data_IF_351702966839
#
_entry.id   IF_351702966839
#
_cell.length_a   1.000
_cell.length_b   1.000
_cell.length_c   1.000
_cell.angle_alpha   90.00
_cell.angle_beta   90.00
_cell.angle_gamma   90.00
#
_symmetry.space_group_name_H-M   'P 1'
#
loop_
_entity.id
_entity.type
_entity.pdbx_description
1 polymer ?
#
# COMPACT_ATOMS: atom_id res chain seq x y z
N UNK A 1 -7.61 -20.74 10.96
CA UNK A 1 -6.53 -21.57 10.42
C UNK A 1 -5.94 -20.31 8.99
N UNK A 2 -6.33 -19.00 9.13
CA UNK A 2 -5.66 -18.42 7.91
C UNK A 2 -5.19 -16.74 8.76
N UNK A 3 -5.30 -16.73 10.34
CA UNK A 3 -4.38 -15.54 11.02
C UNK A 3 -2.87 -16.06 11.19
N UNK A 4 -2.12 -16.88 10.09
CA UNK A 4 -1.42 -17.57 10.32
C UNK A 4 0.04 -17.36 9.15
N UNK A 5 -0.83 -16.53 8.00
CA UNK A 5 -0.30 -16.33 6.81
C UNK A 5 -0.16 -14.33 7.03
N UNK A 6 -0.34 -13.71 7.75
CA UNK A 6 -0.83 -11.97 7.75
C UNK A 6 -1.02 -11.72 6.78
N UNK A 7 -2.45 -12.31 6.16
CA UNK A 7 -3.14 -11.87 5.10
C UNK A 7 -4.28 -11.30 5.82
N UNK A 8 -4.71 -10.31 5.51
CA UNK A 8 -6.15 -9.64 5.63
C UNK A 8 -7.36 -10.13 5.28
N UNK A 9 -8.48 -9.82 5.22
CA UNK A 9 -9.85 -10.27 4.63
C UNK A 9 -10.14 -9.96 3.31
N UNK A 10 -9.28 -8.90 3.15
CA UNK A 10 -9.20 -8.50 1.43
C UNK A 10 -7.83 -9.23 0.69
N UNK A 11 -7.08 -10.49 1.21
CA UNK A 11 -6.09 -10.83 0.86
C UNK A 11 -4.79 -10.04 0.51
N UNK A 12 -4.65 -8.92 1.09
CA UNK A 12 -3.51 -8.27 1.75
C UNK A 12 -2.43 -8.88 2.40
N UNK A 13 -1.05 -8.97 1.78
CA UNK A 13 -0.16 -8.99 2.41
C UNK A 13 0.69 -8.10 4.07
N UNK A 14 1.56 -8.06 4.47
CA UNK A 14 1.65 -7.13 5.78
C UNK A 14 2.51 -6.02 5.19
N UNK A 15 2.78 -6.72 3.42
CA UNK A 15 3.53 -5.20 3.06
C UNK A 15 3.18 -4.48 2.48
N UNK A 16 1.74 -5.00 1.88
CA UNK A 16 0.66 -4.15 1.04
C UNK A 16 0.46 -3.26 1.98
N UNK A 17 -0.27 -3.45 3.36
CA UNK A 17 -0.65 -2.90 4.24
C UNK A 17 0.48 -1.83 5.13
N UNK A 18 1.49 -1.97 4.98
CA UNK A 18 2.55 -1.02 5.24
C UNK A 18 3.15 -0.15 3.87
N UNK A 19 2.63 -0.72 3.04
CA UNK A 19 2.75 0.03 1.44
C UNK A 19 1.96 1.63 1.57
N UNK A 20 0.40 1.07 1.61
CA UNK A 20 -0.82 2.23 1.73
C UNK A 20 -0.17 3.00 3.26
N UNK A 21 0.03 2.43 4.01
CA UNK A 21 0.52 3.41 5.50
C UNK A 21 1.19 4.19 5.66
N UNK A 22 2.46 3.67 4.41
CA UNK A 22 3.40 4.64 4.60
C UNK A 22 3.16 5.95 3.72
N UNK A 23 2.50 5.45 2.78
CA UNK A 23 2.33 6.75 1.93
C UNK A 23 1.00 7.85 2.82
N UNK A 24 -0.01 6.86 3.49
CA UNK A 24 -1.05 7.98 4.44
C UNK A 24 -0.23 8.79 5.12
N UNK A 25 0.63 8.47 6.21
CA UNK A 25 1.66 8.71 7.69
C UNK A 25 2.58 9.76 7.07
N UNK A 26 3.40 9.28 6.39
CA UNK A 26 4.71 9.91 6.25
C UNK A 26 4.80 11.02 5.01
N UNK A 27 3.82 10.59 3.94
CA UNK A 27 3.94 11.22 3.17
C UNK A 27 2.36 12.12 2.59
N UNK A 28 1.57 12.28 3.56
CA UNK A 28 0.30 12.67 4.00
C UNK A 28 -0.91 12.45 2.25
N UNK A 29 -0.98 11.28 1.70
CA UNK A 29 -1.38 10.85 0.46
C UNK A 29 -0.93 10.68 -0.84
N UNK A 30 0.57 10.84 -0.56
CA UNK A 30 1.48 11.36 -2.14
C UNK A 30 1.53 12.80 -2.78
N UNK A 31 1.91 13.03 -3.61
CA UNK A 31 2.49 11.70 -4.62
C UNK A 31 3.73 10.86 -4.30
N UNK A 32 4.33 10.15 -3.93
CA UNK A 32 5.64 9.63 -3.84
C UNK A 32 5.72 8.75 -5.17
N UNK A 33 7.54 8.82 -5.23
CA UNK A 33 8.48 8.29 -5.79
C UNK A 33 8.50 6.93 -5.36
N UNK A 34 8.24 5.87 -6.33
CA UNK A 34 8.61 3.98 -5.65
C UNK A 34 9.97 3.89 -5.11
N UNK A 35 10.99 4.83 -5.95
CA UNK A 35 12.54 4.39 -5.14
C UNK A 35 12.00 4.64 -3.59
N UNK A 36 11.26 5.84 -3.54
CA UNK A 36 11.52 6.13 -1.73
C UNK A 36 10.79 5.42 -1.25
N UNK A 37 9.46 4.88 -1.96
CA UNK A 37 8.72 3.79 -1.17
C UNK A 37 9.65 2.57 -0.77
N UNK A 38 10.20 1.72 -1.63
CA UNK A 38 11.52 1.06 -1.75
C UNK A 38 12.25 0.78 -0.51
N UNK A 39 12.96 1.63 -0.53
CA UNK A 39 13.88 2.26 0.43
C UNK A 39 13.26 2.30 1.82
N UNK A 40 12.17 2.83 2.27
CA UNK A 40 11.23 3.04 3.17
C UNK A 40 11.32 1.72 3.72
N UNK A 41 10.47 0.96 2.69
CA UNK A 41 10.23 -0.45 3.27
C UNK A 41 10.97 -1.70 3.51
N UNK A 42 12.10 -1.08 2.64
CA UNK A 42 13.36 -2.31 2.65
C UNK A 42 13.12 -3.46 1.87
N UNK A 43 12.31 -2.79 0.84
CA UNK A 43 12.26 -4.14 -0.25
C UNK A 43 12.93 -3.43 -1.50
N UNK A 44 12.54 -4.63 -2.57
CA UNK A 44 13.24 -4.30 -3.76
C UNK A 44 11.84 -3.36 -4.97
N UNK A 45 12.29 -2.73 -5.38
CA UNK A 45 11.84 -1.60 -6.50
C UNK A 45 10.99 -2.53 -7.22
N UNK A 46 11.25 -3.51 -7.77
CA UNK A 46 10.20 -4.80 -9.13
C UNK A 46 9.33 -5.34 -8.34
N UNK A 47 9.78 -5.97 -6.81
CA UNK A 47 8.98 -6.49 -5.56
C UNK A 47 7.38 -5.46 -5.97
N UNK A 48 7.66 -4.40 -5.82
CA UNK A 48 6.60 -3.15 -4.83
C UNK A 48 6.01 -3.36 -6.34
N UNK A 49 6.18 -2.83 -7.61
CA UNK A 49 5.89 -2.61 -9.50
C UNK A 49 4.97 -3.53 -9.66
N UNK A 50 5.62 -4.98 -9.23
CA UNK A 50 5.27 -6.09 -10.13
C UNK A 50 4.46 -6.96 -9.43
N UNK A 51 3.86 -7.11 -8.04
CA UNK A 51 3.67 -7.39 -7.68
C UNK A 51 2.69 -6.68 -6.17
N UNK A 52 3.01 -5.52 -5.25
CA UNK A 52 2.19 -5.06 -4.79
C UNK A 52 1.29 -3.75 -5.51
N UNK A 53 1.48 -2.78 -6.35
CA UNK A 53 0.69 -2.24 -6.78
C UNK A 53 -0.33 -2.99 -8.05
N UNK A 54 -0.37 -3.41 -8.48
CA UNK A 54 -1.37 -4.14 -9.56
C UNK A 54 -2.35 -4.61 -8.55
N UNK A 55 -2.28 -5.16 -7.15
CA UNK A 55 -3.24 -5.78 -6.43
C UNK A 55 -3.52 -4.65 -5.84
N UNK A 56 -3.11 -3.55 -5.06
CA UNK A 56 -3.49 -2.29 -4.78
C UNK A 56 -4.21 -1.24 -5.55
N UNK A 57 -4.06 -1.28 -6.71
CA UNK A 57 -4.60 -0.51 -7.82
C UNK A 57 -6.51 -1.04 -8.55
N UNK A 58 -5.75 -2.65 -8.24
CA UNK A 58 -7.11 -2.69 -8.80
C UNK A 58 -8.46 -3.42 -7.70
N UNK A 59 -7.93 -2.84 -6.30
CA UNK A 59 -8.65 -2.36 -5.05
C UNK A 59 -9.28 -1.38 -5.58
N UNK A 60 -8.67 -0.73 -5.79
CA UNK A 60 -8.76 0.97 -5.92
C UNK A 60 -8.07 2.01 -4.83
N UNK A 61 -7.28 1.03 -4.02
CA UNK A 61 -6.89 1.50 -2.90
C UNK A 61 -5.41 2.80 -3.38
N UNK A 62 -4.81 2.83 -4.43
CA UNK A 62 -3.60 3.02 -5.04
C UNK A 62 -4.34 3.91 -6.48
N UNK A 63 -3.71 4.88 -6.65
CA UNK A 63 -3.36 5.42 -8.13
C UNK A 63 -2.10 5.87 -8.38
N UNK A 64 -1.70 5.44 -9.68
CA UNK A 64 -0.32 5.78 -10.31
C UNK A 64 -0.69 6.98 -11.17
N UNK A 65 0.26 8.00 -10.76
CA UNK A 65 0.59 9.26 -11.54
C UNK A 65 1.61 9.36 -11.95
N UNK A 66 1.74 10.51 -12.64
CA UNK A 66 3.06 10.98 -13.62
C UNK A 66 4.21 11.48 -12.57
N UNK A 67 3.62 12.14 -11.21
CA UNK A 67 4.47 12.25 -9.98
C UNK A 67 4.57 11.18 -8.87
N UNK A 68 4.12 10.13 -8.77
CA UNK A 68 4.36 9.16 -8.02
C UNK A 68 2.72 8.45 -7.48
N UNK A 69 2.77 7.74 -6.59
CA UNK A 69 2.04 7.06 -6.21
C UNK A 69 0.80 8.36 -5.48
N UNK A 70 -0.43 7.83 -5.26
CA UNK A 70 -1.33 8.75 -4.61
C UNK A 70 -2.43 7.74 -3.93
N UNK A 71 -2.33 7.76 -2.27
CA UNK A 71 -3.40 6.86 -1.86
C UNK A 71 -4.84 7.44 -2.36
N UNK A 72 -5.89 6.92 -2.61
CA UNK A 72 -7.54 7.42 -2.78
C UNK A 72 -8.16 7.00 -1.54
N UNK A 73 -9.13 7.64 -1.94
CA UNK A 73 -10.50 7.56 -1.07
C UNK A 73 -10.66 6.56 -0.03
N UNK A 74 -10.95 5.57 -0.94
CA UNK A 74 -10.85 4.03 -0.84
C UNK A 74 -9.62 3.92 0.14
N UNK A 75 -8.28 3.81 -0.30
CA UNK A 75 -7.51 3.15 0.26
C UNK A 75 -7.17 4.09 1.57
N UNK A 76 -7.58 5.07 1.97
CA UNK A 76 -7.73 6.28 3.39
C UNK A 76 -8.96 5.11 3.84
N UNK A 77 -9.87 4.69 3.38
CA UNK A 77 -11.27 4.20 3.96
C UNK A 77 -11.05 3.09 4.77
N UNK A 78 -9.70 2.26 3.48
CA UNK A 78 -9.36 0.65 4.36
C UNK A 78 -8.67 0.70 5.43
N UNK A 79 -7.67 2.15 5.44
CA UNK A 79 -6.72 2.11 6.56
C UNK A 79 -7.43 2.43 8.02
N UNK A 80 -8.18 3.34 8.03
CA UNK A 80 -9.33 4.11 8.76
C UNK A 80 -9.63 2.30 9.53
N UNK A 81 -10.66 1.45 8.98
CA UNK A 81 -11.08 0.15 9.57
C UNK A 81 -9.85 -0.94 9.75
N UNK A 82 -8.87 -0.85 9.18
CA UNK A 82 -7.71 -1.82 9.23
C UNK A 82 -7.35 -1.09 10.95
N UNK A 83 -6.89 -0.09 11.12
CA UNK A 83 -6.72 0.28 12.29
C UNK A 83 -8.13 0.11 13.54
N UNK A 84 -9.28 -0.16 13.29
CA UNK A 84 -10.00 -0.56 14.27
C UNK A 84 -10.00 -1.96 14.56
N UNK A 85 -9.14 -2.83 14.53
CA UNK A 85 -9.18 -4.40 15.50
C UNK A 85 -8.10 -4.85 15.94
#
# INVERSE_FOLDING_TARGET
MLDLLGIDSLGLERIDVEFLTLIAKKFHGGPVGIQTLAVALNEERETLEDLCEPYLIRLGFLERTSRGRTLTTHGYAYLQKANQL
#
